data_IF_298831203958
#
_entry.id   IF_298831203958
#
_cell.length_a   1.000
_cell.length_b   1.000
_cell.length_c   1.000
_cell.angle_alpha   90.00
_cell.angle_beta   90.00
_cell.angle_gamma   90.00
#
_symmetry.space_group_name_H-M   'P 1'
#
loop_
_entity.id
_entity.type
_entity.pdbx_description
1 polymer ?
#
# COMPACT_ATOMS: atom_id res chain seq x y z
N UNK A 1 -8.66 -8.94 1.82
CA UNK A 1 -8.13 -8.41 1.08
C UNK A 1 -7.20 -7.29 0.93
N UNK A 2 -5.81 -7.08 1.06
CA UNK A 2 -5.01 -6.22 1.01
C UNK A 2 -5.63 -5.37 -0.34
N UNK A 3 -5.89 -4.19 -0.16
CA UNK A 3 -5.91 -3.09 -1.25
C UNK A 3 -4.53 -2.76 -1.23
N UNK A 4 -4.14 -1.94 -2.89
CA UNK A 4 -2.96 -1.61 -3.02
C UNK A 4 -2.05 -0.74 -2.26
N UNK A 5 -3.35 -0.03 -1.36
CA UNK A 5 -2.85 1.54 -0.30
C UNK A 5 -2.50 0.97 1.07
N UNK A 6 -2.79 -0.66 1.53
CA UNK A 6 -2.22 -1.00 2.50
C UNK A 6 -1.16 -1.81 2.10
N UNK A 7 -1.24 -2.30 1.88
CA UNK A 7 0.22 -3.17 1.17
C UNK A 7 1.52 -1.97 0.85
N UNK A 8 1.30 -0.72 0.70
CA UNK A 8 2.41 -0.10 -0.50
C UNK A 8 2.31 0.68 1.42
N UNK A 9 1.92 1.13 2.46
CA UNK A 9 1.39 1.17 3.74
C UNK A 9 2.33 0.71 4.67
N UNK A 10 2.21 -0.47 4.78
CA UNK A 10 3.20 -1.44 5.01
C UNK A 10 4.91 -1.33 4.77
N UNK A 11 4.61 -1.66 3.15
CA UNK A 11 6.16 -1.35 3.05
C UNK A 11 6.59 -0.12 3.39
N UNK A 12 5.96 1.20 3.21
CA UNK A 12 6.34 2.11 4.15
C UNK A 12 7.08 2.68 4.99
N UNK A 13 6.10 1.38 5.90
CA UNK A 13 6.44 1.59 7.42
C UNK A 13 7.70 0.60 7.84
N UNK A 14 8.03 -1.10 7.08
CA UNK A 14 9.49 -0.96 7.26
C UNK A 14 10.28 -0.85 6.84
N UNK A 15 10.52 -0.06 5.66
CA UNK A 15 11.43 0.72 4.89
C UNK A 15 11.86 2.27 5.71
N UNK A 16 10.53 2.88 6.90
CA UNK A 16 10.97 3.52 7.67
C UNK A 16 11.52 3.32 8.98
N UNK A 17 11.44 2.40 9.50
CA UNK A 17 11.48 1.57 10.90
C UNK A 17 13.03 0.66 10.44
N UNK A 18 13.46 0.13 9.26
CA UNK A 18 14.50 -0.27 8.84
C UNK A 18 15.92 0.73 8.92
N UNK A 19 15.70 1.98 8.50
CA UNK A 19 16.20 3.21 8.74
C UNK A 19 16.35 3.91 9.94
N UNK A 20 15.64 3.44 10.88
CA UNK A 20 15.84 4.22 12.14
C UNK A 20 14.69 5.54 12.19
N UNK A 21 13.97 5.83 11.15
CA UNK A 21 13.67 7.23 10.75
C UNK A 21 12.25 7.69 11.61
N UNK A 22 12.03 8.58 11.91
CA UNK A 22 10.54 9.09 12.57
C UNK A 22 9.68 9.54 11.09
N UNK A 23 8.45 9.37 11.55
CA UNK A 23 7.77 9.88 10.23
C UNK A 23 7.60 11.26 10.04
N UNK A 24 8.05 12.02 10.86
CA UNK A 24 8.36 13.87 10.54
C UNK A 24 9.76 13.49 9.54
N UNK A 25 10.95 12.80 10.15
CA UNK A 25 11.55 12.79 9.31
C UNK A 25 11.85 11.78 7.71
N UNK A 26 10.81 11.68 7.57
CA UNK A 26 9.85 10.72 6.67
C UNK A 26 9.42 11.79 5.30
N UNK A 27 8.57 12.97 6.57
CA UNK A 27 7.74 14.14 5.14
C UNK A 27 9.19 14.92 5.11
N UNK A 28 9.91 15.54 6.37
CA UNK A 28 11.32 16.17 5.59
C UNK A 28 11.22 15.89 4.21
N UNK A 29 12.02 14.01 4.14
CA UNK A 29 12.80 14.17 3.22
C UNK A 29 12.07 13.58 1.78
N UNK A 30 10.47 13.36 2.20
CA UNK A 30 10.16 12.95 0.77
C UNK A 30 9.27 14.71 0.32
N UNK A 31 9.37 15.24 1.42
CA UNK A 31 7.54 16.52 0.62
C UNK A 31 8.98 18.17 1.43
N UNK A 32 10.04 18.03 2.23
CA UNK A 32 10.81 19.20 2.29
C UNK A 32 9.64 19.95 3.72
N UNK A 33 8.77 18.86 3.83
CA UNK A 33 7.61 19.97 4.87
C UNK A 33 7.31 18.83 6.04
N UNK A 34 7.52 19.11 7.36
CA UNK A 34 7.01 18.38 8.59
C UNK A 34 5.51 18.75 9.11
N UNK A 35 4.51 19.34 8.19
CA UNK A 35 3.19 19.38 8.02
C UNK A 35 2.63 17.86 7.29
N UNK A 36 3.62 17.52 6.73
CA UNK A 36 3.04 15.97 5.75
C UNK A 36 3.05 14.83 6.41
N UNK A 37 3.56 15.08 8.12
CA UNK A 37 3.55 13.89 9.04
C UNK A 37 2.36 13.07 9.06
N UNK A 38 0.97 14.14 8.61
CA UNK A 38 -0.36 13.10 8.65
C UNK A 38 -0.54 12.38 7.44
N UNK A 39 -0.07 12.77 6.52
CA UNK A 39 0.22 12.20 5.37
C UNK A 39 0.93 10.64 5.57
N UNK A 40 2.10 10.45 5.84
CA UNK A 40 2.86 9.62 6.59
C UNK A 40 1.99 8.90 7.35
N UNK A 41 1.17 9.15 8.30
CA UNK A 41 0.81 8.25 8.97
C UNK A 41 -0.33 7.34 8.38
N UNK A 42 -1.23 8.14 7.47
CA UNK A 42 -2.29 7.77 7.05
C UNK A 42 -2.16 7.11 5.84
N UNK A 43 -0.79 6.74 5.06
CA UNK A 43 -0.32 5.65 4.57
C UNK A 43 -0.05 4.73 5.37
N UNK A 44 1.06 4.69 6.09
CA UNK A 44 1.17 3.51 7.14
C UNK A 44 0.15 2.91 7.79
N UNK A 45 -1.06 3.45 8.06
CA UNK A 45 -2.65 2.99 8.67
C UNK A 45 -3.47 2.42 7.68
N UNK A 46 -3.02 2.40 6.54
CA UNK A 46 -3.30 1.85 4.84
C UNK A 46 -4.96 2.57 5.28
N UNK A 47 -4.77 3.87 5.20
CA UNK A 47 -6.27 4.73 5.15
C UNK A 47 -6.28 4.99 3.93
N UNK A 48 -5.40 5.47 3.24
CA UNK A 48 -5.58 5.43 1.72
C UNK A 48 -5.49 4.40 0.84
N UNK A 49 -6.83 3.83 0.38
CA UNK A 49 -7.04 2.36 -0.45
C UNK A 49 -5.90 1.97 -1.52
N UNK A 50 -6.37 3.35 -2.46
CA UNK A 50 -6.36 4.13 -3.88
C UNK A 50 -5.34 5.15 -3.82
N UNK A 51 -4.16 4.94 -3.85
CA UNK A 51 -3.29 6.44 -3.88
C UNK A 51 -3.04 6.57 -5.28
N UNK A 52 -2.69 8.01 -5.45
CA UNK A 52 -2.57 7.91 -6.59
C UNK A 52 -0.90 8.19 -6.64
N UNK A 53 -0.13 7.96 -7.82
CA UNK A 53 1.44 7.55 -8.12
C UNK A 53 1.93 8.95 -7.49
N UNK A 54 1.63 10.09 -8.17
CA UNK A 54 2.59 11.51 -7.56
C UNK A 54 2.46 11.90 -6.41
N UNK A 55 1.43 11.16 -5.20
CA UNK A 55 1.28 11.60 -4.26
C UNK A 55 2.31 10.38 -3.18
N UNK A 56 2.64 8.83 -3.80
CA UNK A 56 3.43 7.98 -3.39
C UNK A 56 4.53 7.85 -3.47
N UNK A 57 4.75 8.53 -5.12
CA UNK A 57 6.46 8.60 -5.51
C UNK A 57 7.37 9.43 -5.36
N UNK A 58 7.22 10.61 -3.93
CA UNK A 58 8.15 11.09 -3.49
C UNK A 58 8.47 10.34 -2.14
N UNK A 59 7.59 9.59 -1.61
CA UNK A 59 8.01 8.66 -0.34
C UNK A 59 8.98 7.43 -0.63
N UNK A 60 8.13 6.81 -1.58
CA UNK A 60 8.93 5.94 -2.14
C UNK A 60 10.47 5.84 -2.54
N UNK A 61 10.70 7.18 -2.79
CA UNK A 61 11.91 7.81 -3.59
C UNK A 61 13.14 8.43 -2.27
N UNK A 62 12.28 8.80 -1.57
CA UNK A 62 12.70 9.36 -0.05
C UNK A 62 13.43 7.43 0.51
N UNK A 63 12.95 6.38 0.66
CA UNK A 63 12.69 5.10 1.01
C UNK A 63 13.49 4.34 0.30
N UNK A 64 13.61 4.77 -0.82
CA UNK A 64 14.77 3.80 -2.05
C UNK A 64 13.56 2.81 -2.24
N UNK A 65 12.50 2.62 -2.56
CA UNK A 65 11.42 1.39 -2.62
C UNK A 65 11.22 1.69 -3.95
N UNK A 66 11.56 0.68 -4.62
CA UNK A 66 11.88 0.81 -6.17
C UNK A 66 10.59 0.65 -6.89
N UNK A 67 11.09 0.53 -8.48
CA UNK A 67 9.20 0.64 -9.44
C UNK A 67 9.28 -1.19 -9.42
N UNK A 68 9.94 -2.34 -9.40
CA UNK A 68 9.96 -3.20 -9.44
C UNK A 68 8.85 -3.80 -8.15
N UNK A 69 9.37 -3.18 -6.89
CA UNK A 69 8.51 -3.25 -5.74
C UNK A 69 7.45 -2.84 -5.70
N UNK A 70 6.96 -1.93 -6.11
CA UNK A 70 5.46 -1.27 -6.09
C UNK A 70 5.39 -2.20 -7.71
N UNK A 71 5.46 -2.90 -8.74
CA UNK A 71 4.90 -3.36 -9.75
C UNK A 71 4.20 -4.70 -8.88
N UNK A 72 5.07 -4.91 -7.75
CA UNK A 72 4.77 -6.38 -7.33
C UNK A 72 3.61 -5.83 -6.12
N UNK A 73 3.79 -5.29 -5.25
CA UNK A 73 2.42 -4.65 -4.44
C UNK A 73 1.55 -4.89 -5.18
N UNK A 74 1.38 -3.75 -6.59
CA UNK A 74 -0.07 -4.14 -7.47
C UNK A 74 -0.22 -4.91 -7.60
N UNK A 75 0.51 -6.07 -8.08
CA UNK A 75 0.26 -7.58 -8.99
C UNK A 75 -0.34 -8.03 -7.34
N UNK A 76 0.28 -8.37 -6.28
CA UNK A 76 0.12 -9.21 -4.75
C UNK A 76 -1.67 -8.24 -4.57
N UNK A 77 -2.08 -7.40 -4.89
CA UNK A 77 -3.14 -6.60 -4.59
C UNK A 77 -4.45 -6.85 -5.61
N UNK A 78 -4.17 -7.56 -6.91
CA UNK A 78 -5.05 -7.95 -7.81
C UNK A 78 -4.95 -9.37 -7.60
N UNK A 79 -3.91 -10.30 -7.01
CA UNK A 79 -4.15 -11.58 -7.63
C UNK A 79 -5.20 -11.65 -5.79
N UNK A 80 -4.98 -11.29 -4.75
CA UNK A 80 -5.82 -11.13 -3.91
C UNK A 80 -7.59 -11.30 -4.11
N UNK A 81 -7.65 -10.05 -5.21
CA UNK A 81 -8.76 -10.02 -5.87
C UNK A 81 -9.37 -10.80 -6.38
N UNK A 82 -8.55 -11.83 -7.07
CA UNK A 82 -9.06 -12.73 -8.33
C UNK A 82 -9.47 -14.21 -7.50
N UNK A 83 -8.37 -14.21 -6.47
CA UNK A 83 -8.92 -15.69 -5.54
C UNK A 83 -10.40 -15.80 -5.16
N UNK A 84 -10.98 -14.45 -4.46
CA UNK A 84 -12.01 -14.22 -4.10
C UNK A 84 -13.21 -14.68 -4.85
N UNK A 85 -13.44 -13.97 -5.70
CA UNK A 85 -14.10 -13.60 -7.06
C UNK A 85 -14.48 -15.57 -7.78
N UNK A 86 -13.35 -16.32 -7.57
CA UNK A 86 -13.47 -17.64 -7.84
C UNK A 86 -14.06 -18.48 -7.03
N UNK A 87 -13.67 -17.98 -5.51
CA UNK A 87 -14.68 -18.62 -4.26
C UNK A 87 -15.94 -18.28 -4.14
N UNK A 88 -15.99 -17.26 -4.57
CA UNK A 88 -17.77 -16.19 -4.53
C UNK A 88 -18.26 -16.61 -5.65
N UNK A 89 -18.07 -17.54 -7.10
CA UNK A 89 -18.44 -18.13 -8.13
C UNK A 89 -18.95 -19.55 -7.80
N UNK A 90 -18.26 -20.18 -7.23
CA UNK A 90 -18.11 -21.89 -6.77
C UNK A 90 -19.51 -22.34 -5.64
N UNK A 91 -20.02 -20.76 -4.57
CA UNK A 91 -20.43 -21.51 -3.95
C UNK A 91 -21.86 -20.51 -4.56
N UNK A 92 -22.18 -19.84 -5.40
CA UNK A 92 -23.32 -19.53 -6.50
C UNK A 92 -23.55 -20.89 -6.75
N UNK A 93 -22.78 -21.72 -7.86
CA UNK A 93 -23.11 -23.10 -8.29
C UNK A 93 -23.68 -24.24 -7.40
N UNK A 94 -23.06 -24.28 -6.52
CA UNK A 94 -23.77 -25.16 -5.27
C UNK A 94 -24.89 -24.70 -4.44
N UNK A 95 -25.48 -23.84 -4.84
CA UNK A 95 -26.88 -23.31 -4.26
C UNK A 95 -28.07 -23.41 -4.63
N UNK A 96 -28.07 -24.05 -6.05
CA UNK A 96 -29.14 -23.95 -7.32
C UNK A 96 -29.58 -24.62 -7.47
N UNK A 97 -28.98 -26.41 -7.17
CA UNK A 97 -30.09 -27.85 -7.46
C UNK A 97 -30.94 -27.69 -6.20
N UNK A 98 -31.56 -27.80 -6.22
CA UNK A 98 -32.95 -28.60 -5.55
C UNK A 98 -34.19 -28.75 -6.60
#
# INVERSE_FOLDING_TARGET
MQSFGELLGEEICEERETRGWTQVQLALKAFGDEDAVRRIHNYEKGKVANPQARTYQPICEALGITRDRIKALKAQASNAATLNDDEVGSLRASKGSL
#
